data_IF_316748667596
#
_entry.id   IF_316748667596
#
_cell.length_a   1.000
_cell.length_b   1.000
_cell.length_c   1.000
_cell.angle_alpha   90.00
_cell.angle_beta   90.00
_cell.angle_gamma   90.00
#
_symmetry.space_group_name_H-M   'P 1'
#
loop_
_entity.id
_entity.type
_entity.pdbx_description
1 polymer ?
#
# COMPACT_ATOMS: atom_id res chain seq x y z
N UNK A 1 26.10 -8.96 -14.87
CA UNK A 1 26.11 -10.37 -14.62
C UNK A 1 27.02 -10.29 -13.67
N UNK A 2 26.90 -11.36 -12.71
CA UNK A 2 27.79 -11.71 -11.58
C UNK A 2 28.89 -12.79 -12.67
N UNK A 3 30.59 -13.34 -12.03
CA UNK A 3 30.97 -14.57 -12.58
C UNK A 3 30.53 -16.15 -11.87
N UNK A 4 29.62 -16.08 -11.41
CA UNK A 4 29.11 -16.92 -10.23
C UNK A 4 28.00 -17.48 -10.25
N UNK A 5 26.95 -17.54 -11.63
CA UNK A 5 25.70 -17.47 -11.56
C UNK A 5 24.62 -16.10 -11.32
N UNK A 6 23.46 -16.14 -11.58
CA UNK A 6 22.65 -14.87 -11.68
C UNK A 6 22.09 -14.91 -10.64
N UNK A 7 22.02 -13.11 -9.90
CA UNK A 7 21.27 -13.06 -9.35
C UNK A 7 19.97 -12.28 -9.48
N UNK A 8 18.91 -12.71 -8.83
CA UNK A 8 17.86 -12.02 -9.46
C UNK A 8 16.84 -11.46 -8.48
N UNK A 9 16.56 -9.97 -8.63
CA UNK A 9 15.91 -9.52 -6.98
C UNK A 9 13.99 -9.33 -7.58
N UNK A 10 13.33 -10.04 -6.91
CA UNK A 10 11.64 -10.22 -7.25
C UNK A 10 11.48 -11.24 -8.35
N UNK A 11 10.20 -11.35 -8.48
CA UNK A 11 9.94 -12.42 -9.81
C UNK A 11 8.33 -11.76 -10.57
N UNK A 12 7.86 -10.75 -9.72
CA UNK A 12 6.91 -10.22 -10.19
C UNK A 12 5.32 -10.72 -10.15
N UNK A 13 3.94 -10.68 -10.70
CA UNK A 13 3.21 -12.08 -10.21
C UNK A 13 2.94 -13.09 -11.12
N UNK A 14 2.74 -13.84 -10.33
CA UNK A 14 2.55 -15.52 -11.30
C UNK A 14 2.51 -15.24 -12.94
N UNK A 15 1.56 -14.76 -13.17
CA UNK A 15 1.32 -14.77 -14.59
C UNK A 15 1.92 -13.68 -15.60
N UNK A 16 3.49 -13.30 -14.90
CA UNK A 16 3.99 -12.40 -15.41
C UNK A 16 5.40 -12.90 -15.29
N UNK A 17 5.70 -13.92 -14.68
CA UNK A 17 6.82 -14.70 -14.56
C UNK A 17 7.41 -15.75 -15.35
N UNK A 18 6.65 -15.60 -16.55
CA UNK A 18 6.77 -16.82 -18.08
C UNK A 18 8.12 -15.16 -18.57
N UNK A 19 7.13 -13.82 -18.36
CA UNK A 19 8.03 -12.54 -18.82
C UNK A 19 8.99 -12.54 -18.59
N UNK A 20 8.94 -12.40 -17.30
CA UNK A 20 10.21 -11.87 -16.54
C UNK A 20 11.34 -12.96 -16.91
N UNK A 21 11.09 -14.32 -16.90
CA UNK A 21 12.30 -15.25 -17.30
C UNK A 21 12.55 -15.02 -18.36
N UNK A 22 12.04 -14.80 -20.02
CA UNK A 22 12.01 -14.80 -20.66
C UNK A 22 13.06 -13.46 -21.22
N UNK A 23 12.69 -12.49 -20.62
CA UNK A 23 13.50 -10.91 -20.73
C UNK A 23 15.14 -10.82 -19.95
N UNK A 24 14.91 -11.87 -19.01
CA UNK A 24 16.08 -12.24 -17.92
C UNK A 24 17.62 -13.21 -18.63
N UNK A 25 16.45 -14.19 -19.59
CA UNK A 25 17.39 -15.11 -20.08
C UNK A 25 17.93 -14.44 -21.45
N UNK A 26 17.31 -13.32 -21.95
CA UNK A 26 17.53 -12.34 -23.17
C UNK A 26 18.74 -12.00 -23.04
N UNK A 27 19.66 -11.85 -22.09
CA UNK A 27 20.52 -10.56 -20.99
C UNK A 27 21.52 -11.60 -20.92
N UNK A 28 20.98 -12.89 -19.86
CA UNK A 28 22.00 -13.64 -19.62
C UNK A 28 21.47 -14.73 -18.88
N UNK A 29 21.61 -16.21 -19.72
CA UNK A 29 20.87 -17.40 -19.48
C UNK A 29 22.07 -18.57 -18.68
N UNK A 30 22.87 -17.70 -17.58
CA UNK A 30 23.45 -18.59 -16.25
C UNK A 30 22.72 -19.04 -15.82
N UNK A 31 23.17 -20.08 -15.05
CA UNK A 31 21.87 -21.02 -13.77
C UNK A 31 21.69 -19.34 -12.59
N UNK A 32 20.56 -19.27 -12.16
CA UNK A 32 20.46 -18.89 -11.43
C UNK A 32 20.81 -19.09 -9.98
N UNK A 33 21.41 -18.37 -9.20
CA UNK A 33 21.81 -18.75 -7.61
C UNK A 33 21.13 -18.05 -6.79
N UNK A 34 21.14 -16.73 -6.73
CA UNK A 34 20.18 -16.44 -6.00
C UNK A 34 18.68 -15.26 -6.15
N UNK A 35 17.53 -15.67 -5.55
CA UNK A 35 16.27 -14.92 -6.23
C UNK A 35 16.31 -14.63 -4.58
N UNK A 36 16.03 -12.92 -4.29
CA UNK A 36 15.79 -12.43 -3.46
C UNK A 36 14.90 -11.32 -3.75
N UNK A 37 14.34 -11.91 -3.11
CA UNK A 37 12.69 -11.13 -2.36
C UNK A 37 12.58 -9.93 -2.04
N UNK A 38 12.84 -8.63 -2.17
CA UNK A 38 13.07 -7.34 -1.46
C UNK A 38 11.42 -7.35 -0.38
N UNK A 39 10.55 -7.43 -0.28
CA UNK A 39 9.10 -8.24 -0.03
C UNK A 39 8.30 -9.14 -0.01
N UNK A 40 7.30 -9.41 0.80
CA UNK A 40 6.12 -10.11 0.69
C UNK A 40 5.43 -10.17 -0.04
N UNK A 41 5.26 -9.11 -0.98
CA UNK A 41 3.56 -8.93 -2.00
C UNK A 41 3.74 -9.66 -2.78
N UNK A 42 2.16 -9.94 -3.78
CA UNK A 42 2.43 -10.52 -4.40
C UNK A 42 3.01 -10.16 -5.80
N UNK A 43 2.96 -9.04 -6.69
CA UNK A 43 3.86 -8.10 -7.47
C UNK A 43 5.34 -8.69 -6.78
N UNK A 44 5.80 -8.72 -6.29
CA UNK A 44 7.30 -9.54 -5.81
C UNK A 44 7.83 -11.18 -6.32
N UNK A 45 6.72 -11.93 -5.25
CA UNK A 45 6.65 -12.83 -5.17
C UNK A 45 6.25 -13.95 -5.71
N UNK A 46 5.11 -13.42 -6.94
CA UNK A 46 3.81 -14.26 -7.64
C UNK A 46 4.98 -15.35 -8.47
N UNK A 47 6.17 -14.78 -9.13
CA UNK A 47 6.28 -15.64 -10.06
C UNK A 47 7.62 -16.38 -9.73
N UNK A 48 7.62 -16.89 -8.36
CA UNK A 48 9.14 -17.09 -7.49
C UNK A 48 9.48 -18.58 -8.91
N UNK A 49 8.48 -19.76 -8.50
CA UNK A 49 8.55 -20.82 -9.26
C UNK A 49 8.77 -20.81 -10.97
N UNK A 50 8.48 -19.43 -11.65
CA UNK A 50 8.79 -19.55 -13.14
C UNK A 50 10.22 -18.88 -12.98
N UNK A 51 11.02 -18.28 -12.40
CA UNK A 51 12.26 -17.52 -12.29
C UNK A 51 13.47 -17.86 -11.91
N UNK A 52 13.18 -18.98 -10.64
CA UNK A 52 14.04 -19.80 -10.19
C UNK A 52 14.75 -21.27 -10.94
N UNK A 53 15.66 -21.38 -10.62
CA UNK A 53 16.20 -22.91 -11.49
C UNK A 53 16.47 -23.79 -10.43
N UNK A 54 16.37 -24.84 -10.73
CA UNK A 54 15.98 -26.30 -9.45
C UNK A 54 17.42 -26.24 -8.14
N UNK A 55 18.35 -25.36 -8.13
CA UNK A 55 19.58 -25.17 -7.38
C UNK A 55 19.44 -23.25 -6.95
N UNK A 56 18.41 -22.73 -7.01
CA UNK A 56 18.24 -21.21 -6.73
C UNK A 56 18.17 -21.15 -5.44
N UNK A 57 18.96 -20.80 -4.46
CA UNK A 57 18.49 -20.38 -3.16
C UNK A 57 17.38 -19.38 -3.09
N UNK A 58 16.32 -19.10 -2.58
CA UNK A 58 15.50 -17.83 -2.22
C UNK A 58 15.92 -17.07 -0.83
N UNK A 59 15.85 -15.74 -0.69
CA UNK A 59 16.45 -15.46 0.12
C UNK A 59 15.47 -14.07 0.84
N UNK A 60 14.93 -14.19 1.97
CA UNK A 60 13.76 -13.29 2.31
C UNK A 60 14.07 -12.69 3.59
N UNK A 61 13.78 -11.31 3.89
CA UNK A 61 13.99 -10.85 5.89
C UNK A 61 13.71 -12.01 6.20
N UNK A 62 13.90 -11.68 7.62
CA UNK A 62 13.34 -13.01 9.08
C UNK A 62 11.86 -12.47 8.92
N UNK A 63 10.96 -11.80 8.74
CA UNK A 63 9.93 -11.14 9.02
C UNK A 63 8.65 -11.67 7.80
N UNK A 64 9.57 -12.54 6.76
CA UNK A 64 8.51 -12.98 5.79
C UNK A 64 7.49 -14.21 6.66
N UNK A 65 8.11 -14.75 6.99
CA UNK A 65 7.63 -16.02 7.82
C UNK A 65 5.96 -15.77 7.94
N UNK A 66 6.11 -14.35 9.03
CA UNK A 66 4.68 -13.73 9.85
C UNK A 66 4.18 -13.14 8.43
N UNK A 67 4.54 -12.59 7.38
CA UNK A 67 3.86 -12.10 6.09
C UNK A 67 3.21 -13.05 5.64
N UNK A 68 4.18 -14.00 5.05
CA UNK A 68 3.22 -15.73 4.60
C UNK A 68 2.15 -16.15 5.06
N UNK A 69 2.29 -16.54 6.57
CA UNK A 69 1.29 -17.06 7.78
C UNK A 69 -0.03 -16.29 7.61
N UNK A 70 0.13 -15.04 7.62
CA UNK A 70 -1.00 -13.76 7.68
C UNK A 70 -1.46 -13.87 6.31
N UNK A 71 -0.99 -13.88 5.55
CA UNK A 71 -1.46 -14.46 3.43
C UNK A 71 -2.29 -15.45 3.41
N UNK A 72 -1.37 -16.34 3.55
CA UNK A 72 -2.13 -17.48 4.12
C UNK A 72 -3.48 -17.85 4.87
N UNK A 73 -3.65 -17.09 5.82
CA UNK A 73 -4.65 -17.52 6.78
C UNK A 73 -5.69 -16.46 6.27
N UNK A 74 -5.54 -15.33 5.62
CA UNK A 74 -6.40 -14.31 5.26
C UNK A 74 -6.46 -14.43 3.12
N UNK A 75 -6.37 -15.06 2.89
CA UNK A 75 -6.17 -14.86 1.30
C UNK A 75 -7.28 -14.85 0.95
N UNK A 76 -8.17 -15.43 1.12
CA UNK A 76 -9.76 -15.08 0.26
C UNK A 76 -10.27 -13.64 0.79
N UNK A 77 -10.09 -13.21 2.24
CA UNK A 77 -10.68 -11.53 2.41
C UNK A 77 -9.78 -11.12 1.74
N UNK A 78 -8.50 -10.82 1.67
CA UNK A 78 -7.53 -9.81 0.82
C UNK A 78 -7.94 -9.80 -0.32
N UNK A 79 -7.83 -10.91 -0.39
CA UNK A 79 -8.32 -10.88 -2.42
C UNK A 79 -9.71 -10.25 -2.40
N UNK A 80 -10.54 -10.16 -1.58
CA UNK A 80 -12.16 -10.01 -2.02
C UNK A 80 -11.70 -7.86 -1.77
N UNK A 81 -10.98 -8.04 -0.88
CA UNK A 81 -10.70 -6.17 -0.58
C UNK A 81 -10.15 -5.65 -1.32
N UNK A 82 -9.04 -6.07 -2.14
CA UNK A 82 -7.78 -5.64 -2.81
C UNK A 82 -8.61 -5.89 -4.79
N UNK A 83 -9.93 -6.18 -4.87
CA UNK A 83 -10.17 -6.57 -6.40
C UNK A 83 -10.87 -5.47 -6.87
N UNK A 84 -11.70 -4.22 -6.21
CA UNK A 84 -12.08 -3.12 -6.38
C UNK A 84 -10.96 -2.18 -7.35
N UNK A 85 -10.03 -2.56 -6.87
CA UNK A 85 -8.51 -1.27 -7.32
C UNK A 85 -7.68 -2.31 -8.58
N UNK A 86 -7.92 -3.96 -8.63
CA UNK A 86 -7.01 -4.02 -9.68
C UNK A 86 -7.44 -5.02 -10.62
N UNK A 87 -8.47 -5.93 -10.01
CA UNK A 87 -9.08 -6.73 -11.06
C UNK A 87 -9.02 -6.54 -12.86
N UNK A 88 -8.90 -5.22 -13.22
CA UNK A 88 -9.37 -4.48 -14.60
C UNK A 88 -8.19 -5.06 -15.00
N UNK A 89 -7.13 -4.21 -14.55
CA UNK A 89 -5.49 -4.30 -15.02
C UNK A 89 -4.98 -5.34 -15.00
N UNK A 90 -5.09 -6.31 -14.07
CA UNK A 90 -5.04 -7.57 -13.61
C UNK A 90 -5.11 -8.34 -15.18
N UNK A 91 -6.91 -8.03 -15.58
CA UNK A 91 -7.88 -9.00 -16.15
C UNK A 91 -6.90 -8.64 -17.62
N UNK A 92 -6.35 -7.26 -18.40
CA UNK A 92 -5.89 -6.50 -19.52
C UNK A 92 -4.14 -7.01 -19.30
N UNK A 93 -3.76 -7.19 -18.11
CA UNK A 93 -2.00 -7.57 -18.25
C UNK A 93 -2.20 -9.15 -18.32
N UNK A 94 -2.91 -9.82 -17.98
CA UNK A 94 -3.24 -11.37 -18.61
C UNK A 94 -3.45 -11.55 -20.00
N UNK A 95 -4.77 -10.96 -20.34
CA UNK A 95 -4.68 -11.23 -21.90
C UNK A 95 -3.55 -10.82 -22.75
N UNK A 96 -2.74 -9.41 -22.47
CA UNK A 96 -1.75 -9.31 -23.33
C UNK A 96 -0.50 -9.93 -23.35
N UNK A 97 -0.36 -10.85 -21.80
CA UNK A 97 0.53 -11.82 -22.01
C UNK A 97 -0.20 -13.02 -22.73
N UNK A 98 -1.12 -13.56 -22.52
CA UNK A 98 -1.46 -14.53 -23.67
C UNK A 98 -1.33 -15.15 -24.91
N UNK A 99 -1.13 -13.57 -25.42
CA UNK A 99 -0.97 -13.40 -26.72
C UNK A 99 0.20 -13.64 -27.03
N UNK A 100 1.27 -13.32 -26.42
CA UNK A 100 2.89 -13.57 -26.41
C UNK A 100 3.42 -15.13 -25.43
N UNK A 101 2.73 -15.54 -24.56
CA UNK A 101 2.52 -16.68 -23.99
C UNK A 101 2.12 -17.58 -23.71
N UNK A 102 0.86 -17.54 -24.60
CA UNK A 102 -0.15 -18.54 -24.24
C UNK A 102 -1.34 -18.58 -23.56
N UNK A 103 -2.28 -19.50 -23.48
CA UNK A 103 -3.89 -18.98 -22.85
C UNK A 103 -3.13 -19.35 -21.36
N UNK A 104 -3.02 -20.57 -21.64
CA UNK A 104 -2.24 -21.24 -19.60
C UNK A 104 -1.14 -20.17 -19.21
N UNK A 105 -1.25 -18.95 -18.09
CA UNK A 105 0.05 -18.48 -17.55
C UNK A 105 -0.05 -19.25 -15.81
N UNK A 106 0.83 -19.44 -15.53
CA UNK A 106 1.27 -20.14 -14.24
C UNK A 106 0.09 -18.83 -13.51
N UNK A 107 -0.01 -19.60 -12.22
CA UNK A 107 -0.82 -18.72 -11.13
C UNK A 107 0.18 -17.71 -9.83
N UNK A 108 -0.56 -17.45 -9.06
CA UNK A 108 0.93 -17.15 -8.00
C UNK A 108 1.05 -18.14 -7.60
N UNK A 109 3.12 -17.75 -7.17
CA UNK A 109 3.84 -19.23 -6.60
C UNK A 109 3.21 -19.22 -5.22
N UNK A 110 3.06 -20.28 -4.34
CA UNK A 110 3.60 -20.27 -2.73
C UNK A 110 4.98 -20.48 -2.33
N UNK A 111 5.23 -19.21 -1.89
CA UNK A 111 7.09 -18.89 -1.99
C UNK A 111 7.27 -19.53 -0.63
N UNK A 112 8.31 -20.31 -0.77
CA UNK A 112 9.23 -20.61 -0.06
C UNK A 112 10.88 -19.54 0.17
N UNK A 113 11.35 -19.32 1.53
CA UNK A 113 12.46 -18.37 1.68
C UNK A 113 13.51 -19.64 2.13
N UNK A 114 14.74 -19.80 1.32
CA UNK A 114 15.61 -20.84 2.13
C UNK A 114 16.90 -20.11 3.03
N UNK A 115 17.14 -18.86 2.77
CA UNK A 115 18.05 -17.66 3.60
C UNK A 115 16.69 -16.98 4.24
N UNK A 116 17.13 -16.67 5.64
CA UNK A 116 16.20 -15.79 6.50
C UNK A 116 17.15 -14.24 6.55
N UNK A 117 17.17 -13.20 6.18
CA UNK A 117 17.94 -12.16 6.82
C UNK A 117 17.26 -11.49 7.91
N UNK A 118 17.86 -11.40 9.00
CA UNK A 118 17.72 -10.94 10.71
C UNK A 118 17.76 -9.18 10.38
N UNK A 119 18.76 -9.17 10.22
CA UNK A 119 19.24 -7.85 10.19
C UNK A 119 20.49 -7.40 8.73
N UNK A 120 21.29 -8.06 8.61
CA UNK A 120 22.45 -7.89 7.40
C UNK A 120 22.96 -9.17 7.07
N UNK A 121 22.63 -9.09 5.68
CA UNK A 121 23.64 -10.29 5.01
C UNK A 121 24.37 -10.17 3.81
N UNK A 122 25.55 -10.27 3.88
CA UNK A 122 26.78 -10.32 2.72
C UNK A 122 26.92 -11.30 2.20
N UNK A 123 26.34 -11.02 0.55
CA UNK A 123 26.39 -12.21 0.10
C UNK A 123 27.69 -11.66 -1.29
N UNK A 124 28.78 -12.30 -1.30
CA UNK A 124 29.94 -12.53 -2.59
C UNK A 124 29.40 -13.69 -3.21
N UNK A 125 29.09 -12.77 -4.53
CA UNK A 125 28.59 -13.76 -5.99
C UNK A 125 29.98 -13.41 -6.96
N UNK A 126 30.69 -14.32 -7.12
CA UNK A 126 31.78 -14.10 -8.37
C UNK A 126 32.39 -12.90 -7.53
N UNK A 127 32.85 -11.81 -8.09
CA UNK A 127 33.78 -10.70 -7.66
C UNK A 127 32.54 -9.60 -7.18
N UNK A 128 31.25 -10.02 -7.16
CA UNK A 128 30.52 -8.94 -6.38
C UNK A 128 29.72 -9.30 -5.08
N UNK A 129 30.13 -8.44 -4.58
CA UNK A 129 29.63 -8.08 -3.18
C UNK A 129 28.01 -7.68 -2.89
N UNK A 130 26.91 -8.00 -2.70
CA UNK A 130 26.00 -7.49 -2.14
C UNK A 130 25.48 -7.70 -0.82
N UNK A 131 25.31 -6.52 -0.43
CA UNK A 131 24.51 -6.59 1.17
C UNK A 131 22.83 -6.65 1.08
N UNK A 132 22.23 -7.58 1.90
CA UNK A 132 21.19 -7.74 2.42
C UNK A 132 20.89 -7.11 3.57
N UNK A 133 19.48 -5.98 3.20
CA UNK A 133 19.60 -5.14 4.84
C UNK A 133 18.39 -5.17 5.55
N UNK A 134 17.80 -5.65 6.26
CA UNK A 134 16.55 -5.48 6.76
C UNK A 134 16.29 -4.28 6.79
N UNK A 135 14.71 -3.71 6.45
CA UNK A 135 14.35 -2.40 6.35
C UNK A 135 12.75 -2.49 6.72
N UNK A 136 12.28 -2.78 7.71
CA UNK A 136 11.51 -3.48 8.50
C UNK A 136 10.27 -2.14 8.32
N UNK A 137 9.07 -2.15 7.75
CA UNK A 137 8.62 -0.85 8.00
C UNK A 137 8.09 -0.12 6.80
N UNK A 138 7.57 1.09 6.43
CA UNK A 138 7.75 1.43 5.04
C UNK A 138 6.20 0.94 4.78
N UNK A 139 6.58 -0.23 3.79
CA UNK A 139 5.43 -0.48 2.93
C UNK A 139 5.12 -1.95 3.21
N UNK A 140 5.92 -2.86 3.40
CA UNK A 140 5.86 -4.01 4.30
C UNK A 140 6.27 -4.44 5.77
N UNK A 141 6.12 -5.17 6.96
CA UNK A 141 6.80 -5.01 8.23
C UNK A 141 8.47 -6.84 7.63
N UNK A 142 8.16 -7.42 6.34
CA UNK A 142 9.55 -7.99 5.64
C UNK A 142 10.12 -7.38 4.90
N UNK A 143 10.07 -6.23 5.03
CA UNK A 143 11.00 -5.20 4.17
C UNK A 143 12.43 -5.86 4.23
N UNK A 144 13.52 -5.58 3.17
CA UNK A 144 14.67 -5.42 2.69
C UNK A 144 15.33 -4.81 1.81
N UNK A 145 16.31 -4.57 1.73
CA UNK A 145 16.75 -3.48 0.66
C UNK A 145 18.30 -5.03 0.11
N UNK A 146 18.38 -4.18 -1.06
CA UNK A 146 19.68 -5.03 -1.72
C UNK A 146 20.95 -4.23 -2.14
N UNK A 147 21.74 -3.58 -1.21
CA UNK A 147 23.10 -2.80 -1.18
C UNK A 147 23.92 -2.94 -2.68
N UNK A 148 24.37 -2.21 -2.87
CA UNK A 148 25.51 -2.60 -4.10
C UNK A 148 26.98 -1.58 -3.79
N UNK A 149 27.65 -2.03 -2.89
CA UNK A 149 28.22 -1.14 -2.20
C UNK A 149 29.64 -0.39 -3.22
N UNK A 150 29.78 -1.31 -4.49
CA UNK A 150 31.22 -1.01 -5.15
C UNK A 150 30.62 0.55 -6.02
N UNK A 151 29.67 0.03 -6.78
CA UNK A 151 28.56 0.60 -7.16
C UNK A 151 27.32 1.92 -7.08
N UNK A 152 27.87 1.93 -6.02
CA UNK A 152 27.05 2.75 -4.97
C UNK A 152 24.91 2.46 -5.49
N UNK A 153 25.14 1.45 -5.58
CA UNK A 153 23.53 1.13 -6.57
C UNK A 153 22.79 0.78 -5.29
N UNK A 154 21.38 1.25 -4.30
CA UNK A 154 20.07 0.66 -3.66
C UNK A 154 19.39 0.42 -4.07
N UNK A 155 18.75 -0.97 -4.42
CA UNK A 155 17.95 -1.92 -5.44
C UNK A 155 16.72 -1.69 -3.30
N UNK A 156 15.30 -1.06 -3.44
CA UNK A 156 15.33 -0.68 -2.16
C UNK A 156 13.22 -1.07 -2.47
N UNK A 157 13.06 -1.85 -3.47
CA UNK A 157 11.56 -2.40 -3.46
C UNK A 157 10.85 -1.44 -3.47
N UNK A 158 9.91 -1.30 -2.63
CA UNK A 158 8.78 -0.59 -2.01
C UNK A 158 8.91 0.17 -0.27
N UNK A 159 10.18 0.28 -0.35
CA UNK A 159 10.32 0.20 0.76
C UNK A 159 9.75 1.94 1.20
N UNK A 160 9.65 2.33 0.61
CA UNK A 160 8.92 3.90 0.67
C UNK A 160 7.68 4.10 -0.01
N UNK A 161 6.77 2.83 -0.11
CA UNK A 161 5.94 3.03 -0.59
C UNK A 161 6.12 2.81 -2.46
N UNK A 162 4.91 2.59 -2.78
CA UNK A 162 4.50 2.16 -4.20
C UNK A 162 5.34 2.92 -5.43
N UNK A 163 5.01 4.68 -4.68
CA UNK A 163 5.41 6.02 -5.54
C UNK A 163 6.62 6.16 -4.58
N UNK A 164 7.73 6.66 -4.83
CA UNK A 164 9.10 7.34 -4.34
C UNK A 164 8.62 8.95 -4.20
N UNK A 165 8.79 9.33 -3.35
CA UNK A 165 8.12 11.00 -3.13
C UNK A 165 6.64 11.09 -2.97
N UNK A 166 6.38 10.37 -2.08
CA UNK A 166 5.31 10.13 -1.41
C UNK A 166 5.11 9.72 0.09
N UNK A 167 4.10 10.51 0.91
CA UNK A 167 3.36 9.60 1.75
C UNK A 167 3.38 8.22 1.39
N UNK A 168 3.58 7.06 2.38
CA UNK A 168 3.58 6.03 2.52
C UNK A 168 2.45 5.57 2.87
N UNK A 169 1.81 4.13 3.13
CA UNK A 169 0.50 3.82 3.70
C UNK A 169 1.28 3.21 4.89
N UNK A 170 0.64 3.98 6.22
CA UNK A 170 1.48 3.15 7.30
C UNK A 170 0.00 1.80 7.83
N UNK A 171 -1.26 1.92 7.10
CA UNK A 171 -1.70 0.88 6.43
C UNK A 171 -2.48 0.85 5.01
N UNK A 172 -3.21 0.14 4.56
CA UNK A 172 -3.57 0.08 3.26
C UNK A 172 -5.29 -0.34 3.14
N UNK A 173 -5.97 1.08 2.28
CA UNK A 173 -6.95 0.65 2.32
C UNK A 173 -7.80 -0.79 2.03
N UNK A 174 -7.13 -1.65 1.39
CA UNK A 174 -7.65 -2.98 1.55
C UNK A 174 -7.28 -3.38 2.86
N UNK A 175 -6.67 -3.35 3.64
CA UNK A 175 -6.31 -3.90 4.80
C UNK A 175 -4.84 -4.85 5.05
N UNK A 176 -4.08 -4.20 5.98
CA UNK A 176 -3.28 -4.44 6.51
C UNK A 176 -3.15 -4.90 7.97
N UNK A 177 -1.73 -5.34 8.21
CA UNK A 177 -1.23 -4.96 9.87
C UNK A 177 -0.85 -2.76 10.21
N UNK A 178 -0.88 -2.68 10.75
CA UNK A 178 -0.30 -1.22 10.64
C UNK A 178 1.29 -1.62 10.72
N UNK A 179 1.44 -0.37 10.45
CA UNK A 179 3.41 -0.36 10.55
C UNK A 179 3.27 0.73 11.24
N UNK A 180 4.49 0.48 12.27
CA UNK A 180 4.81 2.04 12.99
C UNK A 180 5.65 2.86 12.35
N UNK A 181 5.69 3.94 12.58
CA UNK A 181 5.91 5.60 12.01
C UNK A 181 7.09 5.10 11.94
N UNK A 182 7.58 5.37 13.36
CA UNK A 182 9.38 5.27 13.91
C UNK A 182 10.18 4.29 13.23
N UNK A 183 9.57 3.16 12.80
CA UNK A 183 10.42 2.03 12.13
C UNK A 183 10.51 2.34 10.84
N UNK A 184 9.15 3.56 10.27
CA UNK A 184 9.41 3.56 9.00
C UNK A 184 10.82 5.09 8.84
N UNK A 185 10.57 5.70 9.42
CA UNK A 185 11.92 6.77 9.84
C UNK A 185 12.88 5.67 9.79
N UNK A 186 13.57 5.02 10.87
CA UNK A 186 14.64 3.81 11.05
C UNK A 186 15.10 3.59 9.20
N UNK A 187 14.06 2.95 8.90
CA UNK A 187 14.20 2.52 7.89
C UNK A 187 14.94 3.22 6.50
N UNK A 188 14.38 4.24 6.55
CA UNK A 188 14.53 5.75 5.58
C UNK A 188 15.94 6.19 6.59
N UNK A 189 16.20 6.29 7.56
CA UNK A 189 17.44 6.56 7.65
C UNK A 189 18.74 5.92 7.62
N UNK A 190 18.38 4.66 7.61
CA UNK A 190 19.26 3.46 7.28
C UNK A 190 19.82 3.36 6.11
N UNK A 191 18.59 3.50 5.00
CA UNK A 191 18.99 3.67 3.66
C UNK A 191 19.68 4.34 3.11
N UNK A 192 19.54 6.23 4.19
CA UNK A 192 20.03 7.19 3.60
C UNK A 192 21.65 7.06 4.13
N UNK A 193 22.14 6.53 5.06
CA UNK A 193 23.09 6.49 5.91
C UNK A 193 24.27 5.59 4.32
N UNK A 194 23.51 4.47 3.39
CA UNK A 194 24.66 4.06 2.46
C UNK A 194 24.34 5.16 1.35
N UNK A 195 24.33 6.06 1.58
CA UNK A 195 24.60 7.31 0.38
C UNK A 195 24.40 6.99 -1.31
N UNK A 196 23.20 6.20 -1.61
CA UNK A 196 23.73 5.75 -2.57
C UNK A 196 23.22 6.41 -3.86
N UNK A 197 23.62 6.50 -4.77
CA UNK A 197 24.01 7.36 -5.92
C UNK A 197 22.55 6.98 -6.83
N UNK A 198 22.70 5.99 -7.04
CA UNK A 198 20.95 5.69 -7.69
C UNK A 198 20.27 4.41 -6.50
N UNK A 199 18.79 4.62 -6.98
CA UNK A 199 17.92 3.69 -6.26
C UNK A 199 16.98 3.48 -7.30
N UNK A 200 16.96 1.98 -6.84
CA UNK A 200 15.72 1.02 -8.06
C UNK A 200 14.37 0.71 -7.17
N UNK A 201 14.17 1.27 -7.18
CA UNK A 201 12.10 0.76 -6.87
C UNK A 201 11.76 -0.45 -7.29
N UNK A 202 10.77 -1.14 -6.34
CA UNK A 202 9.96 -1.75 -7.23
C UNK A 202 8.94 -1.56 -8.32
N UNK A 203 8.89 -0.46 -8.29
CA UNK A 203 8.28 -0.02 -9.49
C UNK A 203 8.99 1.64 -10.35
N UNK A 204 8.35 1.64 -11.44
CA UNK A 204 8.78 2.66 -12.48
C UNK A 204 10.37 2.82 -12.39
N UNK A 205 11.30 4.12 -13.23
CA UNK A 205 12.48 3.98 -13.70
C UNK A 205 13.65 4.11 -12.30
N UNK A 206 14.33 4.14 -12.33
CA UNK A 206 15.97 4.37 -11.95
C UNK A 206 15.94 5.96 -11.38
N UNK A 207 16.00 6.25 -10.01
CA UNK A 207 16.76 7.60 -9.07
C UNK A 207 17.77 7.86 -9.15
N UNK A 208 18.83 8.42 -10.22
CA UNK A 208 19.65 8.76 -9.96
C UNK A 208 19.98 10.52 -9.68
N UNK A 209 21.66 10.63 -9.02
CA UNK A 209 21.88 11.61 -7.85
C UNK A 209 22.14 11.56 -6.63
N UNK A 210 23.23 11.25 -5.69
CA UNK A 210 22.98 10.92 -4.18
C UNK A 210 22.39 12.24 -3.87
N UNK A 211 23.02 13.45 -4.59
CA UNK A 211 22.17 14.64 -3.64
C UNK A 211 20.84 14.90 -3.55
N UNK A 212 20.10 14.74 -4.71
CA UNK A 212 18.52 14.37 -5.38
C UNK A 212 18.11 13.24 -4.11
N UNK A 213 18.64 12.12 -4.14
CA UNK A 213 18.22 10.74 -2.75
C UNK A 213 18.32 11.42 -2.02
N UNK A 214 19.13 12.36 -1.04
CA UNK A 214 19.54 12.52 -0.18
C UNK A 214 18.30 13.47 0.34
N UNK A 215 18.25 14.89 -0.38
CA UNK A 215 17.35 15.89 0.07
C UNK A 215 15.67 14.95 -0.18
N UNK A 216 15.19 13.84 -1.16
CA UNK A 216 13.99 13.26 -1.61
C UNK A 216 13.82 12.36 0.40
N UNK A 217 15.15 11.75 0.35
CA UNK A 217 14.87 10.99 1.87
C UNK A 217 14.52 11.73 2.97
N UNK A 218 15.59 12.83 3.77
CA UNK A 218 15.42 13.54 4.03
C UNK A 218 13.67 14.26 4.44
N UNK A 219 13.88 14.77 3.64
CA UNK A 219 11.88 15.31 3.45
C UNK A 219 10.60 14.31 3.41
N UNK A 220 11.34 13.09 2.84
CA UNK A 220 10.51 12.23 3.47
C UNK A 220 10.40 11.30 4.84
N UNK A 221 11.67 11.25 5.38
CA UNK A 221 11.38 11.14 6.48
C UNK A 221 11.03 12.40 7.91
N UNK A 222 11.21 13.84 7.42
CA UNK A 222 10.90 14.73 8.22
C UNK A 222 9.33 15.08 7.84
N UNK A 223 9.19 14.25 6.89
CA UNK A 223 7.40 14.54 6.71
C UNK A 223 6.60 13.42 7.61
N UNK A 224 6.83 12.31 7.55
CA UNK A 224 6.78 10.78 8.77
C UNK A 224 6.60 11.13 10.08
N UNK A 225 8.02 11.64 10.12
CA UNK A 225 8.29 12.25 11.33
C UNK A 225 7.12 13.41 11.73
N UNK A 226 6.60 14.62 11.03
CA UNK A 226 5.86 15.87 11.66
C UNK A 226 4.74 14.97 11.68
N UNK A 227 3.80 14.14 10.78
CA UNK A 227 2.71 13.67 10.66
C UNK A 227 3.10 12.74 12.51
N UNK A 228 3.84 11.88 12.42
CA UNK A 228 3.81 11.29 14.00
C UNK A 228 3.89 12.04 14.94
N UNK A 229 4.92 12.84 15.37
CA UNK A 229 4.82 13.92 16.45
C UNK A 229 3.34 14.95 16.60
N UNK A 230 2.88 15.39 15.19
CA UNK A 230 1.72 16.47 15.95
C UNK A 230 0.61 15.92 15.84
N UNK A 231 0.45 14.01 15.98
CA UNK A 231 -0.81 13.01 16.09
C UNK A 231 -0.55 12.86 17.71
N UNK A 232 0.56 12.71 17.87
CA UNK A 232 0.80 12.11 19.54
C UNK A 232 0.67 13.59 20.26
N UNK A 233 1.41 14.70 19.88
CA UNK A 233 1.06 15.75 20.07
C UNK A 233 -0.59 16.05 20.57
N UNK A 234 -1.09 16.20 19.38
CA UNK A 234 -3.05 15.99 19.01
C UNK A 234 -3.50 14.73 20.63
N UNK A 235 -2.89 13.99 20.49
CA UNK A 235 -3.76 12.83 21.57
C UNK A 235 -3.43 13.17 23.10
N UNK A 236 -1.92 13.54 22.69
CA UNK A 236 -1.86 14.06 24.57
C UNK A 236 -2.73 15.16 24.89
N UNK A 237 -2.75 16.37 23.96
CA UNK A 237 -3.72 17.71 24.56
C UNK A 237 -5.41 17.00 24.37
N UNK A 238 -5.61 15.81 24.17
CA UNK A 238 -7.10 15.21 24.21
C UNK A 238 -7.55 15.71 23.14
N UNK A 239 -7.38 15.88 22.11
CA UNK A 239 -7.94 15.85 20.76
C UNK A 239 -8.40 14.17 20.11
N UNK A 240 -9.44 14.33 19.69
CA UNK A 240 -10.10 12.82 19.07
C UNK A 240 -9.31 12.74 17.66
N UNK A 241 -9.30 11.36 16.57
CA UNK A 241 -8.89 11.20 15.87
C UNK A 241 -9.30 11.92 14.31
N UNK A 242 -10.76 12.53 14.57
CA UNK A 242 -11.49 12.79 13.23
C UNK A 242 -10.70 14.22 13.24
N UNK A 243 -10.67 15.13 14.49
CA UNK A 243 -9.92 16.00 14.35
C UNK A 243 -8.92 16.29 14.10
N UNK A 244 -8.08 15.48 14.48
CA UNK A 244 -6.05 15.37 14.18
C UNK A 244 -6.36 15.04 12.64
N UNK A 245 -7.02 13.98 12.23
CA UNK A 245 -6.96 14.15 10.35
C UNK A 245 -7.68 15.36 9.23
N UNK A 246 -8.32 16.07 10.41
CA UNK A 246 -8.78 17.57 9.60
C UNK A 246 -7.56 18.40 9.59
N UNK A 247 -6.97 18.52 10.64
CA UNK A 247 -6.11 19.38 11.38
C UNK A 247 -4.66 19.53 10.78
N UNK A 248 -4.34 18.34 10.61
CA UNK A 248 -2.76 18.15 10.52
C UNK A 248 -2.30 17.69 8.85
N UNK A 249 -1.92 19.05 8.52
CA UNK A 249 -1.63 19.10 6.86
C UNK A 249 -0.26 18.73 6.90
N UNK A 250 0.47 18.52 6.11
CA UNK A 250 2.26 18.84 5.65
C UNK A 250 2.48 20.60 5.53
N UNK A 251 3.63 20.79 5.91
CA UNK A 251 3.87 21.85 6.06
C UNK A 251 4.68 22.48 4.41
N UNK A 252 4.84 23.27 3.60
CA UNK A 252 5.02 23.61 2.38
C UNK A 252 6.92 22.63 2.12
N UNK A 253 7.34 22.81 3.29
CA UNK A 253 8.84 22.54 3.31
C UNK A 253 9.00 20.53 3.32
N UNK A 254 7.88 20.18 4.01
CA UNK A 254 7.92 18.53 4.11
C UNK A 254 6.82 18.02 2.86
N UNK A 255 6.16 18.81 2.03
CA UNK A 255 5.29 18.80 1.08
C UNK A 255 6.29 17.21 -0.05
N UNK A 256 5.37 15.71 0.21
CA UNK A 256 5.76 14.96 0.03
C UNK A 256 4.19 14.59 -0.71
N UNK A 257 3.82 13.80 -2.15
CA UNK A 257 2.97 13.61 -2.26
C UNK A 257 2.04 12.69 -1.84
N UNK A 258 0.43 12.87 -2.26
CA UNK A 258 -0.66 11.91 -1.41
C UNK A 258 -1.40 10.82 -2.72
N UNK A 259 -0.61 10.64 -3.44
CA UNK A 259 -1.22 9.98 -4.64
C UNK A 259 -1.26 8.34 -4.66
N UNK A 260 -0.91 8.09 -3.20
CA UNK A 260 -0.62 6.70 -3.09
C UNK A 260 -1.52 6.23 -1.09
N UNK A 261 -0.35 6.57 -0.22
CA UNK A 261 -0.98 7.08 0.70
C UNK A 261 -1.29 8.59 1.19
N UNK A 262 -2.25 8.55 2.12
CA UNK A 262 -2.43 10.13 2.61
C UNK A 262 -2.06 10.34 4.28
N UNK A 263 -1.85 11.90 4.24
CA UNK A 263 -1.63 12.35 5.27
C UNK A 263 -2.62 11.98 6.56
N UNK A 264 -3.93 12.43 6.15
CA UNK A 264 -5.36 12.00 6.79
C UNK A 264 -5.41 10.56 7.05
N UNK A 265 -4.86 9.68 6.54
CA UNK A 265 -5.13 8.30 6.64
C UNK A 265 -4.02 7.67 7.86
N UNK A 266 -3.24 8.18 7.50
CA UNK A 266 -1.92 7.69 8.27
C UNK A 266 -1.80 8.63 9.87
N UNK A 267 -2.51 9.73 9.74
CA UNK A 267 -2.71 10.49 11.09
C UNK A 267 -3.82 9.03 11.74
N UNK A 268 -4.52 8.76 11.59
CA UNK A 268 -5.49 7.61 11.50
C UNK A 268 -4.87 6.34 12.53
N UNK A 269 -4.03 6.04 11.34
CA UNK A 269 -3.09 4.64 11.48
C UNK A 269 -2.23 5.24 12.60
N UNK A 270 -1.74 6.10 13.04
CA UNK A 270 -0.73 6.17 14.16
C UNK A 270 -1.35 6.47 15.20
N UNK A 271 -2.69 7.26 15.55
CA UNK A 271 -3.48 7.25 16.28
C UNK A 271 -3.95 5.66 16.49
N UNK A 272 -4.56 5.14 15.96
CA UNK A 272 -5.50 3.76 16.43
C UNK A 272 -3.88 2.80 16.32
N UNK A 273 -2.75 2.52 16.30
CA UNK A 273 -1.44 1.57 16.64
C UNK A 273 -0.87 2.24 17.72
N UNK A 274 -1.47 3.34 18.50
CA UNK A 274 -0.77 3.79 20.06
C UNK A 274 -2.00 3.54 21.07
N UNK A 275 -4.06 3.69 20.10
CA UNK A 275 -4.86 3.44 21.33
C UNK A 275 -5.74 2.26 20.90
N UNK A 276 -5.78 1.25 19.97
CA UNK A 276 -6.74 0.37 19.41
C UNK A 276 -8.40 1.01 18.81
N UNK A 277 -8.86 0.10 18.82
CA UNK A 277 -9.73 0.63 18.65
C UNK A 277 -11.04 1.13 19.56
N UNK A 278 -11.34 1.39 20.62
CA UNK A 278 -11.75 2.15 21.44
C UNK A 278 -11.34 3.46 21.77
N UNK A 279 -12.27 4.88 20.88
CA UNK A 279 -11.96 5.71 21.06
C UNK A 279 -12.35 7.02 21.75
N UNK A 280 -12.90 6.10 23.54
CA UNK A 280 -13.46 7.04 23.97
C UNK A 280 -15.09 8.07 23.83
N UNK A 281 -15.17 7.56 22.70
CA UNK A 281 -16.51 8.82 22.39
C UNK A 281 -17.83 8.61 22.80
N UNK A 282 -17.82 6.81 23.22
CA UNK A 282 -19.43 6.65 23.66
C UNK A 282 -19.42 5.07 24.13
N UNK A 283 -20.07 4.60 25.02
CA UNK A 283 -20.24 3.25 25.83
C UNK A 283 -20.88 2.66 24.58
N UNK A 284 -21.43 3.03 23.49
CA UNK A 284 -21.89 2.09 22.49
C UNK A 284 -20.67 1.29 21.43
N UNK A 285 -19.49 2.17 21.97
CA UNK A 285 -18.37 1.20 21.23
C UNK A 285 -17.70 -0.09 21.89
N UNK A 286 -18.28 -0.36 23.01
CA UNK A 286 -18.26 -1.56 23.46
C UNK A 286 -19.26 -2.49 23.05
N UNK A 287 -20.13 -2.04 21.87
CA UNK A 287 -20.84 -2.89 21.69
C UNK A 287 -20.93 -3.43 20.33
N UNK A 288 -21.23 -4.35 19.79
CA UNK A 288 -21.43 -5.08 18.26
C UNK A 288 -22.28 -4.43 17.74
N UNK A 289 -22.93 -3.03 18.15
CA UNK A 289 -24.10 -2.69 17.39
C UNK A 289 -23.59 -1.62 16.15
N UNK A 290 -23.46 -2.29 15.19
CA UNK A 290 -23.22 -0.62 14.26
C UNK A 290 -24.28 1.03 14.31
N UNK A 291 -23.52 2.02 14.34
CA UNK A 291 -23.82 3.01 14.31
C UNK A 291 -25.33 3.08 13.61
N UNK A 292 -25.32 2.53 11.98
CA UNK A 292 -26.59 2.35 10.88
C UNK A 292 -27.67 1.61 11.49
N UNK A 293 -27.60 1.04 12.69
CA UNK A 293 -28.57 -0.19 13.31
C UNK A 293 -29.97 1.18 13.54
N UNK A 294 -29.98 2.31 13.71
CA UNK A 294 -30.86 3.21 14.18
C UNK A 294 -31.67 4.46 13.02
N UNK A 295 -30.51 3.83 11.63
CA UNK A 295 -31.05 4.56 10.40
C UNK A 295 -32.76 4.03 10.55
N UNK A 296 -33.15 3.63 10.87
CA UNK A 296 -34.71 3.04 10.66
C UNK A 296 -35.68 4.13 11.50
N UNK A 297 -34.57 4.30 12.46
CA UNK A 297 -35.93 5.45 13.72
C UNK A 297 -35.37 6.54 13.30
N UNK A 298 -33.99 7.08 12.57
CA UNK A 298 -34.11 8.26 12.12
C UNK A 298 -34.89 8.72 10.97
N UNK A 299 -35.04 7.50 9.82
CA UNK A 299 -36.19 7.72 8.48
C UNK A 299 -37.48 8.01 8.85
N UNK A 300 -38.02 7.05 10.15
CA UNK A 300 -39.19 7.21 10.60
C UNK A 300 -39.99 8.48 11.24
N UNK A 301 -39.31 8.98 11.89
CA UNK A 301 -38.88 10.53 13.04
C UNK A 301 -38.96 11.55 11.45
N UNK A 302 -37.89 11.38 10.64
CA UNK A 302 -37.77 12.88 9.60
C UNK A 302 -38.47 12.20 8.29
N UNK A 303 -38.75 11.22 8.22
CA UNK A 303 -39.05 11.07 6.34
C UNK A 303 -38.33 10.51 5.52
N UNK A 304 -38.43 10.20 4.82
CA UNK A 304 -37.25 9.52 3.73
C UNK A 304 -36.77 10.57 2.62
N UNK A 305 -37.66 11.27 1.89
CA UNK A 305 -37.69 13.02 1.44
C UNK A 305 -37.07 13.98 1.87
N UNK A 306 -37.57 14.22 3.00
CA UNK A 306 -36.97 14.81 3.95
C UNK A 306 -34.94 14.85 3.78
N UNK A 307 -34.73 13.65 4.22
CA UNK A 307 -33.58 13.34 4.84
C UNK A 307 -33.01 13.43 3.30
N UNK A 308 -33.69 13.01 1.53
CA UNK A 308 -32.55 13.29 0.43
C UNK A 308 -32.58 14.75 0.20
N UNK A 309 -33.76 15.90 0.54
CA UNK A 309 -33.84 16.80 0.43
C UNK A 309 -32.27 17.60 1.12
N UNK A 310 -31.73 17.21 1.93
CA UNK A 310 -31.19 17.61 3.20
C UNK A 310 -29.65 17.48 2.65
N UNK A 311 -29.31 16.16 2.12
CA UNK A 311 -28.32 15.33 1.33
C UNK A 311 -28.00 16.39 -0.16
N UNK A 312 -28.79 16.42 -0.44
CA UNK A 312 -28.83 17.06 -2.09
C UNK A 312 -28.34 19.17 -1.14
N UNK A 313 -29.20 19.33 -0.47
CA UNK A 313 -28.59 20.64 0.31
C UNK A 313 -27.05 20.62 0.50
N UNK A 314 -26.82 19.47 1.16
CA UNK A 314 -25.25 19.36 1.30
C UNK A 314 -24.39 19.23 0.34
N UNK A 315 -24.49 18.16 -1.07
CA UNK A 315 -23.84 18.00 -1.76
C UNK A 315 -23.83 19.66 -2.81
N UNK A 316 -24.61 20.26 -2.86
CA UNK A 316 -25.04 21.38 -3.60
C UNK A 316 -23.73 22.84 -2.86
N UNK A 317 -23.85 22.49 -1.52
CA UNK A 317 -22.77 23.52 -0.81
C UNK A 317 -21.12 23.05 -0.54
N UNK A 318 -21.14 21.54 -1.63
CA UNK A 318 -19.67 21.43 -1.85
C UNK A 318 -19.50 20.44 -0.65
N UNK A 319 -20.45 19.58 0.18
CA UNK A 319 -20.17 18.72 1.46
C UNK A 319 -20.39 17.42 1.15
N UNK A 320 -20.11 16.60 0.19
CA UNK A 320 -20.16 15.60 -0.74
C UNK A 320 -20.07 14.15 0.91
N UNK A 321 -19.33 14.18 1.41
CA UNK A 321 -19.51 13.48 2.76
C UNK A 321 -20.31 13.32 3.26
N UNK A 322 -20.91 14.49 3.96
CA UNK A 322 -22.15 14.85 4.50
C UNK A 322 -23.34 14.61 3.81
N UNK A 323 -23.43 14.42 2.82
CA UNK A 323 -24.30 13.99 1.34
C UNK A 323 -24.69 12.38 1.36
N UNK A 324 -23.62 11.74 1.15
CA UNK A 324 -23.12 10.64 1.63
C UNK A 324 -24.04 9.94 3.07
N UNK A 325 -23.63 10.17 3.87
CA UNK A 325 -23.96 9.57 5.21
C UNK A 325 -25.50 10.08 5.28
N UNK A 326 -25.86 11.03 4.73
CA UNK A 326 -27.72 11.51 4.97
C UNK A 326 -27.99 10.63 4.10
N UNK A 327 -28.10 10.68 2.99
CA UNK A 327 -28.26 9.68 1.90
C UNK A 327 -28.48 8.00 2.24
N UNK A 328 -26.62 7.10 2.75
CA UNK A 328 -26.68 6.44 3.35
C UNK A 328 -28.13 6.06 4.64
N UNK A 329 -28.63 6.76 5.63
CA UNK A 329 -29.25 6.64 5.99
C UNK A 329 -30.92 6.37 5.48
N UNK A 330 -31.11 6.58 4.25
CA UNK A 330 -32.37 6.14 3.51
C UNK A 330 -31.71 4.96 2.97
N UNK A 331 -30.81 4.70 2.46
CA UNK A 331 -30.56 3.05 1.78
C UNK A 331 -29.99 2.02 2.86
N UNK A 332 -29.97 2.61 3.77
CA UNK A 332 -30.08 1.53 4.61
C UNK A 332 -31.51 1.08 5.10
N UNK A 333 -32.64 1.14 5.29
CA UNK A 333 -33.52 1.06 5.35
C UNK A 333 -34.19 0.47 3.95
N UNK A 334 -34.27 1.60 2.89
CA UNK A 334 -35.18 1.59 1.45
C UNK A 334 -33.88 1.20 0.13
N UNK A 335 -32.87 0.44 0.38
CA UNK A 335 -31.50 0.03 -1.08
C UNK A 335 -32.15 0.94 -1.96
N UNK A 336 -33.23 0.57 -2.85
CA UNK A 336 -33.88 1.07 -3.61
C UNK A 336 -34.05 2.69 -4.10
N UNK A 337 -34.43 3.66 -3.37
CA UNK A 337 -34.56 4.74 -2.96
C UNK A 337 -33.83 5.67 -4.22
N UNK A 338 -34.85 5.55 -5.14
CA UNK A 338 -34.33 6.80 -6.23
C UNK A 338 -33.38 8.24 -5.58
N UNK A 339 -34.35 8.79 -4.78
CA UNK A 339 -33.75 9.78 -4.59
C UNK A 339 -32.16 10.04 -3.96
N UNK A 340 -32.01 8.88 -3.04
CA UNK A 340 -30.94 8.73 -1.77
C UNK A 340 -29.47 8.15 -3.09
N UNK A 341 -29.86 7.17 -3.78
CA UNK A 341 -29.35 6.73 -4.66
C UNK A 341 -28.74 7.97 -5.92
N UNK A 342 -29.51 8.99 -6.10
CA UNK A 342 -28.89 10.14 -7.11
C UNK A 342 -27.86 10.78 -6.48
N UNK A 343 -28.45 10.90 -5.16
CA UNK A 343 -27.47 11.91 -4.17
C UNK A 343 -26.34 11.20 -4.15
N UNK A 344 -26.09 9.90 -3.88
CA UNK A 344 -24.89 8.96 -3.62
C UNK A 344 -23.79 9.05 -4.76
N UNK A 345 -24.45 8.66 -5.98
CA UNK A 345 -23.74 8.78 -7.71
C UNK A 345 -22.97 9.91 -7.30
N UNK A 346 -23.85 11.41 -7.04
CA UNK A 346 -23.34 12.68 -7.35
C UNK A 346 -22.30 13.19 -6.72
N UNK A 347 -22.38 12.27 -4.69
CA UNK A 347 -21.37 13.09 -3.69
C UNK A 347 -19.78 12.07 -4.49
N UNK A 348 -20.18 10.85 -5.00
CA UNK A 348 -19.18 9.82 -5.14
C UNK A 348 -18.32 10.29 -6.60
N UNK A 349 -19.18 10.71 -7.61
CA UNK A 349 -18.73 11.62 -8.62
C UNK A 349 -17.88 12.58 -8.02
N UNK A 350 -18.46 13.64 -7.34
CA UNK A 350 -18.17 14.71 -7.14
C UNK A 350 -16.64 14.65 -6.17
N UNK A 351 -16.24 13.77 -5.28
CA UNK A 351 -14.80 13.08 -4.54
C UNK A 351 -14.16 12.41 -5.37
N UNK A 352 -14.83 11.87 -6.42
CA UNK A 352 -13.30 11.34 -7.40
C UNK A 352 -13.36 12.72 -8.77
N UNK A 353 -13.84 13.77 -8.86
CA UNK A 353 -13.19 14.93 -9.48
C UNK A 353 -12.07 15.85 -8.52
N UNK A 354 -12.07 15.24 -7.49
CA UNK A 354 -11.05 16.01 -7.21
C UNK A 354 -10.18 15.46 -5.96
N UNK A 355 -9.88 13.77 -6.58
CA UNK A 355 -9.16 13.03 -6.25
C UNK A 355 -7.79 12.42 -7.28
N UNK A 356 -6.89 12.94 -6.34
CA UNK A 356 -5.60 12.17 -7.19
C UNK A 356 -4.47 10.94 -6.94
N UNK A 357 -5.39 10.49 -5.59
CA UNK A 357 -5.42 9.54 -5.02
C UNK A 357 -5.41 8.02 -5.38
N UNK A 358 -4.64 6.90 -5.70
CA UNK A 358 -5.11 5.97 -6.08
C UNK A 358 -5.90 4.85 -5.68
N UNK A 359 -5.90 4.83 -4.65
CA UNK A 359 -6.92 4.18 -3.28
C UNK A 359 -8.48 4.69 -3.43
N UNK A 360 -8.57 5.88 -3.47
CA UNK A 360 -9.52 6.90 -3.37
C UNK A 360 -10.36 6.91 -4.61
N UNK A 361 -9.55 7.03 -5.92
CA UNK A 361 -10.02 6.95 -6.79
C UNK A 361 -10.85 5.48 -7.66
N UNK A 362 -9.81 4.54 -7.10
CA UNK A 362 -10.63 2.98 -7.24
C UNK A 362 -11.53 2.46 -6.80
N UNK A 363 -12.04 3.44 -5.41
CA UNK A 363 -13.16 2.98 -4.32
C UNK A 363 -13.98 3.96 -4.95
N UNK A 364 -13.98 4.96 -5.11
CA UNK A 364 -15.12 6.14 -5.38
C UNK A 364 -15.20 5.85 -6.76
N UNK A 365 -14.99 5.12 -7.71
CA UNK A 365 -15.08 4.52 -9.40
C UNK A 365 -16.07 3.13 -9.28
N UNK A 366 -15.48 2.61 -7.96
CA UNK A 366 -16.49 1.46 -8.05
C UNK A 366 -17.85 1.54 -7.09
N UNK A 367 -17.71 2.24 -6.31
CA UNK A 367 -18.94 2.85 -6.07
C UNK A 367 -19.98 3.61 -7.20
N UNK A 368 -19.87 4.27 -7.45
CA UNK A 368 -20.32 4.75 -8.73
C UNK A 368 -20.96 3.90 -9.67
N UNK A 369 -20.28 2.89 -10.12
CA UNK A 369 -20.76 2.05 -10.51
C UNK A 369 -21.76 1.31 -10.31
N UNK A 370 -21.70 0.91 -8.89
CA UNK A 370 -23.01 0.30 -7.77
C UNK A 370 -24.32 1.51 -8.02
N UNK A 371 -23.97 2.66 -8.58
CA UNK A 371 -25.78 3.40 -8.35
C UNK A 371 -25.81 3.58 -10.01
N UNK A 372 -25.19 2.89 -10.97
CA UNK A 372 -25.51 2.60 -12.46
C UNK A 372 -26.93 2.31 -12.16
#
# INVERSE_FOLDING_TARGET
>A
PTTAGRVIINAGMGFEGPVHRANLDSVDAAAVRYLIVTQGHYDHVGGLDSVRDPDTEVVAQANWQQWRDDNERLARYRAARSAFAFSDTLAAGIARIQEKFGRKLPGQSTPTADILVDDTLTLKVGERTLELIATPGGETTDSMVVWLPDERICLCGNVFGALFGHIPNLVTMRGDRYRDALTVIDTIERVRALEPDVLLTGHFGPISGAERIQAELIRLRDAVRYVHDATVAGMNAGKDVRTLMREITLPAELEVGEGYGKVAWDVRAIWENYSGWFHHRSTAELYPVDPSGVSADLVDLAGAEAIVDRAQVHLDAGRPVAAIQLAELVTDTAPDHAGARRVLKAAHERLLADSDNFWETAWLTKQIAGYA
#
